data_IF_394250673736
#
_entry.id   IF_394250673736
#
_cell.length_a   1.000
_cell.length_b   1.000
_cell.length_c   1.000
_cell.angle_alpha   90.00
_cell.angle_beta   90.00
_cell.angle_gamma   90.00
#
_symmetry.space_group_name_H-M   'P 1'
#
loop_
_entity.id
_entity.type
_entity.pdbx_description
1 polymer ?
#
# COMPACT_ATOMS: atom_id res chain seq x y z
N UNK A 1 -0.61 7.78 14.95
CA UNK A 1 -1.14 8.17 13.05
C UNK A 1 -2.19 6.72 12.17
N UNK A 2 -3.27 7.07 12.16
CA UNK A 2 -3.62 6.39 11.49
C UNK A 2 -3.75 5.79 10.10
N UNK A 3 -2.45 6.14 9.91
CA UNK A 3 -2.83 6.30 8.04
C UNK A 3 -2.31 4.91 7.90
N UNK A 4 -1.53 3.98 8.58
CA UNK A 4 -0.78 2.72 8.37
C UNK A 4 -1.74 1.46 8.28
N UNK A 5 -2.93 1.58 9.55
CA UNK A 5 -3.96 0.49 10.08
C UNK A 5 -5.73 1.08 9.91
N UNK A 6 -5.54 2.24 9.78
CA UNK A 6 -7.19 2.58 9.40
C UNK A 6 -7.83 2.41 8.27
N UNK A 7 -8.80 2.32 8.36
CA UNK A 7 -9.36 2.26 7.08
C UNK A 7 -9.42 2.55 5.94
N UNK A 8 -9.54 1.54 5.00
CA UNK A 8 -9.38 1.71 3.13
C UNK A 8 -10.94 2.05 2.92
N UNK A 9 -11.48 3.19 2.31
CA UNK A 9 -12.64 4.02 1.96
C UNK A 9 -12.76 3.50 0.75
N UNK A 10 -13.89 2.33 0.61
CA UNK A 10 -14.32 2.20 -0.48
C UNK A 10 -15.62 2.65 -1.20
N UNK A 11 -16.13 2.99 -2.60
CA UNK A 11 -17.15 3.64 -2.53
C UNK A 11 -17.83 2.18 -3.75
N UNK A 12 -18.69 1.13 -3.51
CA UNK A 12 -19.34 0.45 -3.85
C UNK A 12 -19.72 0.09 -5.06
N UNK A 13 -20.22 -0.49 -6.13
CA UNK A 13 -21.27 -0.50 -7.70
C UNK A 13 -22.58 0.29 -7.07
N UNK A 14 -23.06 0.46 -6.19
CA UNK A 14 -24.28 0.61 -5.58
C UNK A 14 -24.48 2.44 -5.20
N UNK A 15 -22.89 2.95 -4.80
CA UNK A 15 -22.92 4.79 -4.37
C UNK A 15 -22.61 4.41 -3.01
N UNK A 16 -22.62 3.49 -2.20
CA UNK A 16 -22.55 3.01 -0.92
C UNK A 16 -20.90 3.37 -0.25
N UNK A 17 -20.64 4.14 0.68
CA UNK A 17 -19.34 4.03 1.25
C UNK A 17 -19.40 2.85 2.35
N UNK A 18 -18.23 2.00 2.19
CA UNK A 18 -17.89 0.71 2.45
C UNK A 18 -16.11 0.87 3.21
N UNK A 19 -16.27 0.19 4.32
CA UNK A 19 -14.60 0.19 4.77
C UNK A 19 -14.32 -1.48 4.27
N UNK A 20 -13.06 -1.16 3.53
CA UNK A 20 -12.27 -2.56 3.54
C UNK A 20 -11.01 -2.47 3.70
N UNK A 21 -10.81 -4.28 4.49
CA UNK A 21 -9.84 -4.30 5.33
C UNK A 21 -8.73 -4.86 4.78
N UNK A 22 -7.52 -4.68 4.85
CA UNK A 22 -6.38 -5.77 5.02
C UNK A 22 -5.74 -6.25 6.39
N UNK A 23 -4.89 -6.96 6.86
CA UNK A 23 -4.27 -7.50 7.48
C UNK A 23 -3.36 -6.13 7.66
N UNK A 24 -3.00 -5.83 8.95
CA UNK A 24 -1.77 -4.68 8.92
C UNK A 24 -0.30 -5.67 8.91
N UNK A 25 0.46 -5.16 8.52
CA UNK A 25 1.54 -5.95 8.40
C UNK A 25 2.58 -5.85 9.42
N UNK A 26 2.09 -5.55 10.57
CA UNK A 26 2.65 -5.33 12.31
C UNK A 26 2.35 -6.21 13.45
N UNK A 27 2.41 -6.72 14.19
CA UNK A 27 1.94 -7.30 15.10
C UNK A 27 1.33 -6.89 16.21
N UNK A 28 0.32 -6.07 15.84
CA UNK A 28 -0.44 -4.80 16.11
C UNK A 28 -1.81 -5.48 16.48
N UNK A 29 -2.38 -6.27 17.45
CA UNK A 29 -4.11 -6.18 17.09
C UNK A 29 -5.12 -5.34 17.38
N UNK A 30 -4.51 -4.64 18.40
CA UNK A 30 -5.36 -3.60 18.35
C UNK A 30 -5.46 -2.07 17.73
N UNK A 31 -4.33 -2.45 16.30
CA UNK A 31 -5.04 -1.58 15.30
C UNK A 31 -4.99 -1.96 14.24
N UNK A 32 -5.40 -3.37 14.13
CA UNK A 32 -5.67 -4.04 13.18
C UNK A 32 -7.36 -4.55 13.22
N UNK A 33 -7.93 -3.75 15.03
CA UNK A 33 -9.02 -4.15 15.08
C UNK A 33 -10.19 -2.67 15.03
N UNK A 34 -8.82 -1.32 14.83
CA UNK A 34 -9.62 0.11 14.43
C UNK A 34 -10.52 0.23 13.38
N UNK A 35 -10.30 -0.26 12.65
CA UNK A 35 -10.87 -0.07 10.96
C UNK A 35 -12.81 -0.82 11.65
N UNK A 36 -12.42 -1.98 11.90
CA UNK A 36 -13.68 -2.80 12.34
C UNK A 36 -14.04 -1.88 13.66
N UNK A 37 -13.86 -1.41 14.65
CA UNK A 37 -14.88 -0.07 15.36
C UNK A 37 -14.64 1.05 14.55
N UNK A 38 -14.37 1.38 13.68
CA UNK A 38 -15.11 2.56 12.96
C UNK A 38 -16.00 2.52 12.47
N UNK A 39 -15.86 1.11 11.66
CA UNK A 39 -16.99 1.01 10.62
C UNK A 39 -18.79 0.75 11.56
N UNK A 40 -18.56 -0.31 12.99
CA UNK A 40 -19.34 -0.27 13.59
C UNK A 40 -20.07 1.33 14.49
N UNK A 41 -19.23 2.01 14.48
CA UNK A 41 -19.27 3.55 15.35
C UNK A 41 -20.02 4.71 14.03
N UNK A 42 -19.83 4.07 12.40
CA UNK A 42 -20.48 4.63 11.41
C UNK A 42 -21.51 4.30 11.31
N UNK A 43 -21.62 3.03 11.15
CA UNK A 43 -22.82 2.17 10.44
C UNK A 43 -22.71 1.77 9.17
N UNK A 44 -21.23 1.82 8.72
CA UNK A 44 -21.20 1.13 7.64
C UNK A 44 -20.61 0.25 6.88
N UNK A 45 -21.13 -0.44 6.19
CA UNK A 45 -20.67 -2.08 5.57
C UNK A 45 -18.82 -1.97 5.66
N UNK A 46 -18.80 -3.29 5.99
CA UNK A 46 -17.26 -3.61 6.50
C UNK A 46 -17.31 -4.87 5.71
N UNK A 47 -15.70 -5.25 5.00
CA UNK A 47 -15.16 -6.26 4.24
C UNK A 47 -13.97 -6.37 4.35
N UNK A 48 -13.46 -7.61 4.68
CA UNK A 48 -12.29 -8.13 4.91
C UNK A 48 -11.49 -8.30 3.80
N UNK A 49 -10.05 -8.41 3.29
CA UNK A 49 -9.67 -8.97 2.30
C UNK A 49 -8.36 -9.62 2.86
N UNK A 50 -7.81 -10.58 1.94
CA UNK A 50 -7.12 -11.70 2.40
C UNK A 50 -5.80 -11.06 1.84
N UNK A 51 -5.21 -9.64 2.37
CA UNK A 51 -4.19 -9.56 1.75
C UNK A 51 -3.68 -8.25 2.83
N UNK A 52 -2.20 -9.04 3.13
CA UNK A 52 -1.21 -8.03 4.03
C UNK A 52 -0.98 -7.15 3.79
N UNK A 53 -0.88 -5.73 4.37
CA UNK A 53 -0.75 -4.15 3.29
C UNK A 53 -0.19 -3.41 4.88
N UNK A 54 0.14 -2.10 4.45
CA UNK A 54 0.06 -1.07 5.61
C UNK A 54 -0.62 0.20 4.44
N UNK A 55 -1.30 1.27 4.89
CA UNK A 55 -1.77 2.21 4.39
C UNK A 55 -0.66 3.14 3.51
N UNK A 56 0.53 3.26 4.38
CA UNK A 56 1.82 3.91 4.01
C UNK A 56 2.59 3.57 2.52
N UNK A 57 2.35 2.58 2.62
CA UNK A 57 2.15 1.79 0.99
C UNK A 57 1.41 1.39 0.03
N UNK A 58 0.33 1.99 0.36
CA UNK A 58 -0.50 2.17 -0.58
C UNK A 58 -1.18 3.62 -1.30
N UNK A 59 -0.94 4.25 -2.31
CA UNK A 59 -1.76 5.09 -3.19
C UNK A 59 -2.51 4.63 -4.44
N UNK A 60 -3.62 5.40 -4.28
CA UNK A 60 -4.85 5.20 -5.84
C UNK A 60 -4.76 6.40 -6.56
N UNK A 61 -5.59 6.68 -7.78
CA UNK A 61 -5.70 7.91 -8.47
C UNK A 61 -6.79 8.48 -8.19
N UNK A 62 -7.85 6.97 -8.02
CA UNK A 62 -9.63 6.77 -8.05
C UNK A 62 -9.68 6.52 -9.02
N UNK A 63 -9.27 6.58 -10.23
CA UNK A 63 -9.99 5.76 -11.30
C UNK A 63 -9.50 4.28 -11.97
N UNK A 64 -9.03 3.59 -10.77
CA UNK A 64 -8.49 2.17 -11.24
C UNK A 64 -6.90 2.08 -11.42
N UNK A 65 -6.53 2.81 -11.00
CA UNK A 65 -4.99 2.72 -11.27
C UNK A 65 -4.25 3.00 -9.26
N UNK A 66 -3.61 2.32 -8.70
CA UNK A 66 -2.47 1.99 -7.67
C UNK A 66 -1.28 1.72 -7.91
N UNK A 67 -0.64 2.36 -6.59
CA UNK A 67 0.43 2.06 -6.69
C UNK A 67 1.67 1.35 -5.29
N UNK A 68 1.83 0.59 -4.84
CA UNK A 68 2.58 0.10 -3.49
C UNK A 68 4.46 -0.19 -4.03
N UNK A 69 4.81 -0.18 -2.81
CA UNK A 69 6.55 -0.48 -3.23
C UNK A 69 5.94 -2.19 -3.05
N UNK A 70 7.45 -2.56 -3.42
CA UNK A 70 8.14 -4.51 -3.62
C UNK A 70 7.41 -5.18 -2.04
N UNK A 71 7.24 -4.42 -1.07
CA UNK A 71 7.16 -5.37 -0.04
C UNK A 71 5.85 -6.24 -0.06
N UNK A 72 4.46 -5.41 -1.02
CA UNK A 72 3.60 -6.05 -0.93
C UNK A 72 3.52 -7.51 -1.12
N UNK A 73 4.76 -7.60 -1.97
CA UNK A 73 4.39 -9.03 -3.01
C UNK A 73 5.76 -10.11 -1.61
N UNK A 74 6.68 -9.39 -0.88
CA UNK A 74 7.41 -9.96 -0.02
C UNK A 74 6.90 -9.80 1.77
N UNK A 75 5.78 -9.64 1.70
CA UNK A 75 5.39 -9.58 3.73
C UNK A 75 3.68 -10.55 2.89
N UNK A 76 3.19 -11.03 1.48
CA UNK A 76 2.31 -11.86 1.69
C UNK A 76 2.54 -13.12 0.68
N UNK A 77 1.96 -14.21 1.82
CA UNK A 77 3.01 -15.74 1.09
C UNK A 77 1.84 -16.22 -0.03
N UNK A 78 1.28 -15.36 -0.72
CA UNK A 78 0.28 -15.45 -1.77
C UNK A 78 1.03 -15.03 -3.47
N UNK A 79 0.90 -15.66 -4.41
CA UNK A 79 1.35 -15.39 -5.68
C UNK A 79 1.09 -13.84 -5.94
N UNK A 80 1.98 -13.34 -6.93
CA UNK A 80 1.72 -12.11 -6.94
C UNK A 80 0.70 -11.62 -7.55
N UNK A 81 0.11 -13.05 -8.27
CA UNK A 81 -1.24 -12.50 -9.85
C UNK A 81 -2.69 -12.86 -8.42
N UNK A 82 -2.62 -13.21 -7.25
CA UNK A 82 -3.50 -13.21 -6.27
C UNK A 82 -3.61 -12.02 -5.54
N UNK A 83 -2.29 -11.27 -5.47
CA UNK A 83 -2.47 -9.99 -4.76
C UNK A 83 -2.82 -9.13 -5.80
N UNK A 84 -2.98 -9.30 -6.88
CA UNK A 84 -3.17 -8.34 -8.08
C UNK A 84 -5.08 -8.56 -8.00
N UNK A 85 -5.01 -9.52 -7.94
CA UNK A 85 -6.95 -10.29 -8.35
C UNK A 85 -7.34 -9.70 -6.66
N UNK A 86 -6.64 -10.03 -5.65
CA UNK A 86 -7.59 -9.03 -4.96
C UNK A 86 -7.64 -7.47 -4.80
N UNK A 87 -6.41 -6.99 -5.09
CA UNK A 87 -7.05 -5.60 -5.35
C UNK A 87 -7.44 -5.14 -6.47
N UNK A 88 -7.97 -6.10 -7.31
CA UNK A 88 -8.90 -5.64 -8.61
C UNK A 88 -10.11 -5.47 -7.99
N UNK A 89 -10.89 -6.81 -7.17
CA UNK A 89 -11.91 -7.63 -6.44
C UNK A 89 -12.16 -6.36 -5.13
N UNK A 90 -11.58 -6.16 -4.37
CA UNK A 90 -11.84 -5.43 -3.09
C UNK A 90 -11.55 -3.96 -3.44
N UNK A 91 -11.00 -3.34 -4.38
CA UNK A 91 -10.33 -2.04 -4.31
C UNK A 91 -10.90 -1.29 -5.82
N UNK A 92 -11.10 -2.43 -6.66
CA UNK A 92 -11.41 -1.53 -8.09
C UNK A 92 -10.14 -1.39 -8.76
N UNK A 93 -8.96 -2.05 -8.68
CA UNK A 93 -7.71 -1.64 -8.95
C UNK A 93 -7.19 -2.18 -10.17
N UNK A 94 -7.39 -1.35 -11.21
CA UNK A 94 -7.45 -1.97 -12.46
C UNK A 94 -6.27 -2.23 -13.09
N UNK A 95 -4.96 -1.20 -12.67
CA UNK A 95 -3.50 -1.13 -12.90
C UNK A 95 -3.54 -0.97 -11.39
N UNK A 96 -2.18 -2.00 -11.36
CA UNK A 96 -1.56 -2.16 -9.91
C UNK A 96 -0.42 -2.23 -10.43
N UNK A 97 1.03 -0.99 -9.96
CA UNK A 97 2.08 -0.74 -10.16
C UNK A 97 2.50 -0.93 -8.63
N UNK A 98 3.51 -2.14 -8.98
CA UNK A 98 4.14 -2.46 -7.90
C UNK A 98 5.69 -2.53 -8.16
N UNK A 99 6.17 -1.77 -7.22
CA UNK A 99 8.16 -0.96 -7.61
C UNK A 99 8.63 -0.64 -6.40
N UNK A 100 9.79 -1.59 -6.86
CA UNK A 100 10.87 -1.58 -5.79
C UNK A 100 11.48 0.22 -5.25
N UNK A 101 11.37 -0.36 -4.03
CA UNK A 101 11.49 1.37 -2.84
C UNK A 101 12.95 1.69 -3.49
N UNK A 102 12.90 2.88 -3.51
CA UNK A 102 14.16 3.94 -4.26
C UNK A 102 14.75 4.19 -3.04
N UNK A 103 14.48 4.05 -1.56
CA UNK A 103 14.75 5.36 -0.33
C UNK A 103 15.94 4.07 -0.10
N UNK A 104 16.13 2.65 -0.09
CA UNK A 104 16.79 1.93 0.96
C UNK A 104 16.63 1.34 2.31
N UNK A 105 15.42 1.88 2.68
CA UNK A 105 15.19 2.27 4.08
C UNK A 105 14.95 0.56 4.96
N UNK A 106 14.17 0.85 6.17
CA UNK A 106 13.15 -0.60 6.58
C UNK A 106 11.53 -0.19 5.99
N UNK A 107 11.27 0.88 6.07
CA UNK A 107 9.76 1.03 5.92
C UNK A 107 9.26 1.11 4.81
N UNK A 108 10.26 1.13 3.85
CA UNK A 108 9.64 0.77 2.18
C UNK A 108 8.40 1.38 1.80
N UNK A 109 7.79 2.29 2.40
CA UNK A 109 6.54 2.93 2.11
C UNK A 109 6.59 3.93 1.03
N UNK A 110 5.46 3.44 0.11
CA UNK A 110 5.51 4.68 -1.16
C UNK A 110 5.24 5.93 -0.71
N UNK A 111 4.78 6.06 0.38
CA UNK A 111 4.23 7.70 0.51
C UNK A 111 5.73 8.83 1.41
N UNK A 112 6.92 7.58 1.60
CA UNK A 112 7.78 8.67 1.82
C UNK A 112 9.27 9.19 -0.03
N UNK A 113 8.87 8.48 -0.65
CA UNK A 113 9.01 9.44 -1.68
C UNK A 113 8.03 9.68 -2.92
N UNK A 114 7.02 8.83 -2.91
CA UNK A 114 6.29 9.05 -4.25
C UNK A 114 4.47 9.73 -3.74
N UNK A 115 3.71 10.19 -4.37
CA UNK A 115 2.60 10.89 -4.21
C UNK A 115 1.16 11.39 -5.87
N UNK A 116 0.75 10.17 -5.82
CA UNK A 116 -0.31 11.09 -6.65
C UNK A 116 -1.07 12.12 -5.86
N UNK A 117 -0.61 13.25 -7.43
CA UNK A 117 -1.13 14.55 -6.44
C UNK A 117 -2.48 14.92 -7.67
N UNK A 118 -2.89 14.17 -8.59
CA UNK A 118 -4.62 13.69 -9.81
C UNK A 118 -4.23 12.98 -10.24
N UNK A 119 -5.31 12.19 -11.07
CA UNK A 119 -4.80 11.43 -12.07
C UNK A 119 -3.90 11.10 -13.35
N UNK A 120 -3.32 12.03 -13.81
CA UNK A 120 -2.13 13.04 -14.50
C UNK A 120 -0.99 13.57 -13.67
N UNK A 121 -0.57 13.44 -12.75
CA UNK A 121 0.34 14.01 -12.05
C UNK A 121 0.33 13.06 -11.03
N UNK A 122 2.04 12.52 -10.94
CA UNK A 122 2.83 12.18 -9.78
C UNK A 122 3.79 13.27 -9.40
N UNK A 123 3.87 13.15 -7.80
CA UNK A 123 4.99 13.75 -7.07
C UNK A 123 6.26 12.85 -6.76
N UNK A 124 7.40 12.99 -7.16
CA UNK A 124 8.61 11.92 -6.75
C UNK A 124 9.49 13.12 -5.70
N UNK A 125 10.05 12.41 -4.90
CA UNK A 125 11.08 12.58 -4.16
C UNK A 125 12.60 12.76 -4.69
N UNK A 126 12.83 14.24 -4.66
CA UNK A 126 14.47 14.38 -5.31
C UNK A 126 15.34 14.77 -4.65
N UNK A 127 16.68 14.45 -4.45
CA UNK A 127 17.63 13.88 -3.52
C UNK A 127 18.99 14.78 -4.54
N UNK A 128 19.89 15.51 -3.81
CA UNK A 128 21.07 15.65 -4.82
C UNK A 128 22.16 13.98 -5.06
N UNK A 129 22.11 14.31 -6.07
CA UNK A 129 22.94 13.32 -7.23
C UNK A 129 23.93 12.46 -5.96
N UNK A 130 24.69 13.38 -5.10
CA UNK A 130 25.71 12.32 -4.42
C UNK A 130 24.68 11.08 -3.43
N UNK A 131 23.51 11.73 -2.64
CA UNK A 131 22.82 10.51 -1.85
C UNK A 131 22.19 9.86 -2.72
N UNK A 132 21.82 10.48 -3.81
CA UNK A 132 21.00 9.20 -4.66
C UNK A 132 22.31 7.77 -5.15
N UNK A 133 23.04 8.28 -5.10
CA UNK A 133 24.47 7.09 -5.33
C UNK A 133 24.76 6.79 -4.13
N UNK A 134 24.40 6.87 -2.89
CA UNK A 134 24.45 6.11 -2.00
C UNK A 134 23.28 5.28 -1.38
N UNK A 135 21.90 5.60 -1.83
CA UNK A 135 20.89 5.09 -2.09
C UNK A 135 20.69 3.81 -2.78
N UNK A 136 21.34 3.98 -4.43
CA UNK A 136 20.96 2.74 -5.32
C UNK A 136 22.66 1.64 -4.79
N UNK A 137 23.36 2.04 -4.14
CA UNK A 137 24.71 1.28 -3.89
C UNK A 137 24.44 0.57 -2.58
N UNK A 138 23.79 0.81 -2.15
CA UNK A 138 23.28 0.42 -0.74
C UNK A 138 22.39 -0.85 -0.98
N UNK A 139 21.32 -0.74 -2.05
CA UNK A 139 20.43 -1.65 -2.03
C UNK A 139 21.15 -3.23 -3.16
N UNK A 140 22.20 -2.47 -4.12
CA UNK A 140 22.32 -3.75 -4.86
C UNK A 140 23.15 -4.30 -3.94
N UNK A 141 23.84 -4.07 -2.59
CA UNK A 141 25.01 -4.85 -1.94
C UNK A 141 23.85 -5.87 -0.74
N UNK A 142 23.03 -4.94 -0.74
CA UNK A 142 21.55 -5.96 -0.19
C UNK A 142 21.15 -6.70 -0.64
N UNK A 143 20.98 -6.97 -2.29
CA UNK A 143 19.95 -8.15 -2.97
C UNK A 143 21.64 -9.34 -3.43
N UNK A 144 22.73 -8.73 -3.13
CA UNK A 144 24.02 -9.99 -3.37
C UNK A 144 23.93 -10.67 -2.11
N UNK A 145 23.32 -10.26 -0.95
CA UNK A 145 23.30 -11.32 0.14
C UNK A 145 22.34 -12.35 0.05
N UNK A 146 21.19 -12.18 -0.55
CA UNK A 146 20.24 -12.97 -0.59
C UNK A 146 20.05 -14.30 -1.37
N UNK A 147 21.12 -14.18 -1.92
CA UNK A 147 21.92 -15.80 -2.83
C UNK A 147 23.23 -16.71 -2.15
#
# INVERSE_FOLDING_TARGET
MDRDYGPWWVVDGERNMSIVVFTYNRPRPNDNDAPLKMSNHLDVPFYASDIVHTGGNYMTDGLGIAASTDIVYVENSIPDEDVHSIMQEYYGIETYHVVDDPNNTYIDHIDCWGKYLSTTKVLFREVPEAIRNIMRSKRQQTISQIH
#
